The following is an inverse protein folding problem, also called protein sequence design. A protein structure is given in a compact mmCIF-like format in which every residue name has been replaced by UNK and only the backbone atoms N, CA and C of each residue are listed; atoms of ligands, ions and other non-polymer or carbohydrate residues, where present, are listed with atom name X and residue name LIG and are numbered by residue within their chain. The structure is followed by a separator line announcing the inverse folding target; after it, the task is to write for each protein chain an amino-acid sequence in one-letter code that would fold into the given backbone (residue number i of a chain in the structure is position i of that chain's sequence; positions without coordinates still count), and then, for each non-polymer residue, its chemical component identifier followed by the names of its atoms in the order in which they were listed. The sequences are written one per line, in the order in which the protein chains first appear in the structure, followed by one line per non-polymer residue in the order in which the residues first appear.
data_IF_056975432118
#
_entry.id   IF_056975432118
#
_cell.length_a   1.000
_cell.length_b   1.000
_cell.length_c   1.000
_cell.angle_alpha   90.00
_cell.angle_beta   90.00
_cell.angle_gamma   90.00
#
_symmetry.space_group_name_H-M   'P 1'
#
loop_
_entity.id
_entity.type
_entity.pdbx_description
1 polymer ?
#
# COMPACT_ATOMS: atom_id res chain seq x y z
N UNK A 1 -2.49 -5.75 -9.22
CA UNK A 1 -1.89 -4.56 -9.90
C UNK A 1 -1.07 -3.62 -8.83
N UNK A 2 -2.12 -3.25 -7.61
CA UNK A 2 -1.44 -2.55 -6.30
C UNK A 2 -0.32 -2.66 -5.48
N UNK A 3 -0.01 -4.42 -5.41
CA UNK A 3 0.94 -4.55 -4.58
C UNK A 3 1.89 -4.25 -5.92
N UNK A 4 2.52 -4.81 -7.00
CA UNK A 4 2.90 -4.65 -7.67
C UNK A 4 3.50 -3.35 -8.44
N UNK A 5 3.11 -2.35 -8.10
CA UNK A 5 3.31 -0.67 -8.05
C UNK A 5 4.12 -0.86 -7.24
N UNK A 6 3.47 -1.24 -5.90
CA UNK A 6 4.39 -1.07 -4.75
C UNK A 6 5.76 -1.14 -4.44
N UNK A 7 5.31 -2.46 -4.91
CA UNK A 7 6.87 -3.16 -4.38
C UNK A 7 8.11 -2.58 -6.00
N UNK A 8 7.46 -1.79 -6.74
CA UNK A 8 8.10 -0.99 -7.96
C UNK A 8 8.63 -0.08 -7.09
N UNK A 9 7.28 0.85 -7.16
CA UNK A 9 8.01 2.44 -6.76
C UNK A 9 8.04 2.85 -5.44
N UNK A 10 7.49 2.15 -4.80
CA UNK A 10 8.23 2.23 -2.87
C UNK A 10 8.82 1.32 -2.54
N UNK A 11 9.66 0.11 -2.84
CA UNK A 11 10.48 -0.96 -2.65
C UNK A 11 11.64 -0.20 -1.39
N UNK A 12 12.21 1.26 -1.53
CA UNK A 12 12.96 1.45 -0.45
C UNK A 12 11.83 1.81 0.75
N UNK A 13 10.71 1.27 1.08
CA UNK A 13 10.54 0.84 2.30
C UNK A 13 10.84 0.01 3.19
N UNK A 14 11.18 -0.98 2.29
CA UNK A 14 11.50 -2.69 3.12
C UNK A 14 12.94 -2.06 3.24
N UNK A 15 13.84 -1.05 2.66
CA UNK A 15 15.24 -0.58 3.03
C UNK A 15 14.84 0.35 4.77
N UNK A 16 14.30 0.49 5.29
CA UNK A 16 14.09 1.52 6.41
C UNK A 16 14.57 1.00 7.40
N UNK A 17 14.18 -0.38 7.80
CA UNK A 17 14.56 -1.22 8.95
C UNK A 17 16.09 -1.32 8.93
N UNK A 18 16.82 -1.37 8.07
CA UNK A 18 18.38 -1.41 7.98
C UNK A 18 18.95 -0.25 8.31
N UNK A 19 18.47 1.09 7.13
CA UNK A 19 19.06 2.37 7.61
C UNK A 19 18.97 3.40 8.97
N UNK A 20 18.10 2.31 9.66
CA UNK A 20 17.82 2.86 11.26
C UNK A 20 19.00 1.77 11.71
N UNK A 21 18.85 0.38 11.91
CA UNK A 21 19.91 -0.48 12.53
C UNK A 21 21.30 -0.29 12.23
N UNK A 22 21.82 0.04 11.13
CA UNK A 22 23.07 0.56 10.86
C UNK A 22 23.42 1.70 11.33
N UNK A 23 22.59 2.60 11.37
CA UNK A 23 22.84 4.33 12.02
C UNK A 23 22.95 4.96 11.04
N UNK A 24 22.69 4.55 9.48
CA UNK A 24 23.05 4.93 8.39
C UNK A 24 21.53 6.27 7.97
N UNK A 25 20.76 5.93 8.85
CA UNK A 25 19.79 7.12 8.50
C UNK A 25 20.50 8.59 8.01
N UNK A 26 21.39 8.68 9.29
CA UNK A 26 21.75 9.74 10.25
C UNK A 26 21.86 11.16 8.38
N UNK A 27 22.79 10.08 7.60
CA UNK A 27 23.30 10.41 6.25
C UNK A 27 22.32 11.09 5.45
N UNK A 28 21.29 11.02 5.79
CA UNK A 28 20.42 10.79 4.64
C UNK A 28 19.56 11.81 5.30
N UNK A 29 19.41 11.84 5.98
CA UNK A 29 18.58 13.54 7.33
C UNK A 29 19.62 14.91 6.70
N UNK A 30 20.49 14.47 6.94
CA UNK A 30 21.52 15.81 6.03
C UNK A 30 21.42 16.05 4.62
N UNK A 31 20.63 15.42 3.92
CA UNK A 31 20.28 16.00 2.47
C UNK A 31 19.20 16.88 2.50
N UNK A 32 19.37 17.62 1.48
CA UNK A 32 18.45 18.90 1.44
C UNK A 32 17.55 18.25 0.77
N UNK A 33 16.48 17.17 1.03
CA UNK A 33 15.60 16.51 0.34
C UNK A 33 14.68 15.94 1.83
N UNK A 34 13.58 15.47 1.20
CA UNK A 34 12.93 14.76 2.72
C UNK A 34 13.17 13.26 2.75
N UNK A 35 13.74 12.80 3.80
CA UNK A 35 13.95 11.49 4.24
C UNK A 35 13.43 10.59 3.64
N UNK A 36 11.98 10.39 3.60
CA UNK A 36 11.01 9.91 2.76
C UNK A 36 11.61 9.28 1.09
N UNK A 37 11.82 10.38 0.35
CA UNK A 37 11.81 10.79 -0.35
C UNK A 37 13.05 10.19 -1.32
N UNK A 38 13.86 10.44 -0.33
CA UNK A 38 15.50 9.87 -0.05
C UNK A 38 15.40 8.30 -0.13
N UNK A 39 14.98 7.74 1.00
CA UNK A 39 15.00 6.31 1.19
C UNK A 39 14.34 5.80 -0.03
N UNK A 40 13.14 6.09 -0.66
CA UNK A 40 12.47 6.18 -1.95
C UNK A 40 13.19 5.90 -3.51
N UNK A 41 13.60 6.58 -3.47
CA UNK A 41 14.70 6.89 -4.48
C UNK A 41 16.07 6.26 -4.62
N UNK A 42 16.23 5.60 -3.30
CA UNK A 42 17.91 4.70 -3.47
C UNK A 42 17.62 3.31 -3.66
N UNK A 43 15.94 2.77 -3.36
CA UNK A 43 16.48 1.72 -3.57
C UNK A 43 14.62 1.43 -4.91
N UNK A 44 14.92 1.70 -6.15
CA UNK A 44 14.37 1.46 -6.73
C UNK A 44 14.26 -0.04 -7.74
N UNK A 45 13.32 -0.98 -7.64
CA UNK A 45 13.46 -2.88 -8.10
C UNK A 45 12.60 -2.68 -9.22
N UNK A 46 12.87 -3.15 -10.24
CA UNK A 46 11.90 -3.91 -11.54
C UNK A 46 11.25 -5.00 -10.56
N UNK A 47 11.35 -5.32 -9.69
CA UNK A 47 10.63 -6.86 -9.18
C UNK A 47 9.27 -6.93 -9.60
N UNK A 48 8.17 -5.48 -9.20
CA UNK A 48 6.88 -5.12 -8.85
C UNK A 48 6.42 -5.81 -10.35
N UNK A 49 7.44 -5.57 -11.81
CA UNK A 49 7.14 -5.31 -12.67
C UNK A 49 6.14 -6.35 -13.43
N UNK A 50 6.71 -7.52 -13.42
CA UNK A 50 5.99 -8.87 -13.42
C UNK A 50 4.37 -8.79 -13.05
N UNK A 51 4.40 -8.79 -11.66
CA UNK A 51 3.16 -8.81 -11.22
C UNK A 51 1.87 -7.33 -11.85
N UNK A 52 2.38 -6.46 -11.95
CA UNK A 52 1.85 -5.54 -12.96
C UNK A 52 1.06 -6.12 -13.98
N UNK A 53 2.08 -6.35 -15.01
CA UNK A 53 1.91 -6.50 -16.70
C UNK A 53 1.00 -8.24 -16.20
N UNK A 54 0.74 -9.02 -15.13
CA UNK A 54 0.43 -9.65 -15.36
C UNK A 54 -1.22 -9.78 -14.95
N UNK A 55 -1.30 -8.91 -13.92
CA UNK A 55 -2.57 -8.36 -13.55
C UNK A 55 -3.07 -7.77 -14.56
N UNK A 56 -2.99 -6.37 -15.33
CA UNK A 56 -3.53 -6.32 -16.15
C UNK A 56 -4.10 -6.78 -17.05
N UNK A 57 -3.12 -8.12 -17.51
CA UNK A 57 -2.90 -9.00 -18.70
C UNK A 57 -4.54 -9.30 -18.56
N UNK A 58 -4.53 -10.01 -16.89
CA UNK A 58 -5.89 -10.65 -16.09
C UNK A 58 -7.05 -9.62 -16.43
N UNK A 59 -6.98 -8.45 -15.90
CA UNK A 59 -8.10 -7.53 -15.74
C UNK A 59 -8.38 -7.21 -17.74
N UNK A 60 -7.58 -6.80 -18.35
CA UNK A 60 -7.98 -7.08 -19.96
C UNK A 60 -8.92 -8.28 -20.82
N UNK A 61 -8.55 -9.20 -20.08
CA UNK A 61 -9.10 -10.85 -20.56
C UNK A 61 -10.39 -10.89 -19.61
N UNK A 62 -10.70 -10.18 -18.56
CA UNK A 62 -11.66 -10.50 -17.60
C UNK A 62 -12.86 -9.43 -18.25
N UNK A 63 -11.94 -8.22 -18.66
CA UNK A 63 -13.22 -7.16 -19.35
C UNK A 63 -13.86 -7.91 -20.32
N UNK A 64 -12.90 -8.04 -21.17
CA UNK A 64 -13.17 -8.83 -22.84
C UNK A 64 -14.53 -10.03 -22.72
N UNK A 65 -14.01 -10.82 -21.46
CA UNK A 65 -14.85 -12.49 -21.16
C UNK A 65 -16.37 -11.40 -20.51
N UNK A 66 -15.87 -10.69 -19.97
CA UNK A 66 -17.65 -10.00 -19.56
C UNK A 66 -18.36 -8.79 -19.97
N UNK A 67 -18.03 -8.75 -21.88
CA UNK A 67 -18.43 -7.77 -22.39
C UNK A 67 -18.92 -6.75 -21.95
N UNK A 68 -18.02 -6.00 -20.95
CA UNK A 68 -18.00 -4.75 -19.98
C UNK A 68 -17.60 -3.58 -20.95
N UNK A 69 -18.32 -2.65 -21.39
CA UNK A 69 -18.35 -1.35 -21.75
C UNK A 69 -17.99 -0.48 -20.84
N UNK A 70 -16.80 0.01 -20.98
CA UNK A 70 -16.35 0.56 -19.59
C UNK A 70 -16.54 2.20 -20.21
N UNK A 71 -17.14 3.32 -19.80
CA UNK A 71 -16.91 4.68 -19.79
C UNK A 71 -15.89 5.51 -19.53
N UNK A 72 -14.93 6.51 -20.18
CA UNK A 72 -14.07 7.18 -19.94
C UNK A 72 -13.74 7.50 -18.74
N UNK A 73 -14.92 7.55 -17.67
CA UNK A 73 -15.02 7.53 -16.22
C UNK A 73 -14.94 6.87 -15.33
N UNK A 74 -15.62 5.42 -15.42
CA UNK A 74 -14.87 4.26 -15.54
C UNK A 74 -13.93 3.91 -15.19
N UNK A 75 -13.00 4.06 -16.37
CA UNK A 75 -11.58 4.00 -16.52
C UNK A 75 -10.67 4.61 -15.67
N UNK A 76 -11.19 5.93 -15.87
CA UNK A 76 -10.27 7.07 -14.70
C UNK A 76 -10.75 6.89 -12.94
N UNK A 77 -11.61 6.40 -12.89
CA UNK A 77 -11.96 5.69 -11.73
C UNK A 77 -11.10 4.72 -11.43
N UNK A 78 -10.90 3.38 -12.13
CA UNK A 78 -10.13 2.22 -12.25
C UNK A 78 -8.56 2.87 -11.69
N UNK A 79 -8.10 3.73 -12.45
CA UNK A 79 -6.97 3.83 -12.13
C UNK A 79 -6.66 4.78 -11.32
N UNK A 80 -7.44 5.48 -10.64
CA UNK A 80 -7.17 6.01 -9.66
C UNK A 80 -7.13 5.23 -8.40
N UNK A 81 -8.57 4.49 -8.30
CA UNK A 81 -8.23 2.86 -7.03
C UNK A 81 -7.25 2.48 -7.35
N UNK A 82 -6.82 2.20 -8.41
CA UNK A 82 -5.40 1.31 -8.66
C UNK A 82 -4.23 2.19 -7.93
N UNK A 83 -4.41 3.20 -8.40
CA UNK A 83 -3.09 4.32 -7.61
C UNK A 83 -3.50 4.50 -5.71
N UNK A 84 -4.89 4.44 -5.06
CA UNK A 84 -5.33 4.60 -3.97
C UNK A 84 -5.26 3.16 -3.40
N UNK A 85 -4.95 2.06 -4.15
CA UNK A 85 -4.78 0.54 -3.41
C UNK A 85 -3.20 0.70 -3.25
N UNK A 86 -2.36 1.07 -4.16
CA UNK A 86 -1.13 1.12 -4.08
C UNK A 86 -0.63 2.19 -3.00
N UNK A 87 -1.38 2.91 -2.71
CA UNK A 87 -0.78 4.04 -1.72
C UNK A 87 -1.16 3.31 -0.17
N UNK A 88 -2.62 2.63 -0.27
CA UNK A 88 -2.54 2.19 1.43
C UNK A 88 -1.91 1.20 1.39
N UNK A 89 -1.22 0.27 0.41
CA UNK A 89 -0.18 -0.62 0.80
C UNK A 89 1.27 -0.17 1.08
N UNK A 90 1.78 1.29 0.52
CA UNK A 90 2.29 1.85 0.92
C UNK A 90 2.56 2.77 2.28
N UNK A 91 1.41 2.79 2.84
CA UNK A 91 1.50 3.47 4.02
C UNK A 91 1.31 2.27 5.43
N UNK A 92 0.88 0.94 4.95
CA UNK A 92 0.80 0.22 5.66
C UNK A 92 2.39 -0.34 5.68
N UNK A 93 3.05 -1.00 4.73
CA UNK A 93 4.16 -0.92 4.97
C UNK A 93 5.13 -0.26 5.39
N UNK A 94 5.46 1.05 5.18
CA UNK A 94 5.94 2.58 5.87
C UNK A 94 5.39 2.63 7.62
N UNK A 95 4.13 1.93 7.89
CA UNK A 95 3.81 2.06 9.52
C UNK A 95 4.59 1.02 10.02
N UNK A 96 5.05 -0.30 9.29
CA UNK A 96 5.67 -1.18 9.71
C UNK A 96 7.15 -1.00 9.76
N UNK A 97 7.39 -0.82 8.92
CA UNK A 97 8.69 0.02 8.99
C UNK A 97 9.56 0.83 10.16
N UNK A 98 8.26 1.79 10.39
CA UNK A 98 8.44 2.89 11.29
C UNK A 98 8.45 2.15 12.84
N UNK A 99 7.78 1.18 12.99
CA UNK A 99 8.43 0.34 14.02
C UNK A 99 9.87 0.11 14.42
N UNK A 100 10.98 0.18 13.24
CA UNK A 100 12.21 -0.03 13.54
C UNK A 100 13.19 0.98 14.59
N UNK A 101 12.14 2.09 15.25
CA UNK A 101 12.79 2.85 15.63
C UNK A 101 12.51 2.48 17.13
N UNK A 102 11.92 1.26 17.30
CA UNK A 102 11.90 0.70 18.55
C UNK A 102 11.98 -0.71 18.81
N UNK A 103 12.12 -1.38 17.76
CA UNK A 103 11.69 -3.00 17.48
C UNK A 103 13.03 -3.21 16.74
N UNK A 104 13.89 -3.92 16.91
CA UNK A 104 15.48 -4.70 15.91
C UNK A 104 14.42 -5.40 15.15
N UNK A 105 13.65 -6.08 14.82
CA UNK A 105 13.17 -7.15 13.89
C UNK A 105 11.86 -6.55 13.40
N UNK A 106 12.07 -5.44 12.88
CA UNK A 106 10.52 -5.02 12.13
C UNK A 106 10.25 -5.16 10.77
N UNK A 107 10.98 -6.17 10.36
CA UNK A 107 10.98 -6.70 8.99
C UNK A 107 10.25 -7.99 9.04
N UNK A 108 9.96 -8.34 9.95
CA UNK A 108 9.06 -9.32 10.17
C UNK A 108 7.64 -9.29 10.22
N UNK A 109 7.32 -7.90 11.17
CA UNK A 109 5.91 -6.91 10.95
C UNK A 109 5.87 -6.15 9.28
N UNK A 110 6.70 -6.03 8.64
CA UNK A 110 6.41 -6.05 7.55
C UNK A 110 5.95 -7.50 6.45
N UNK A 111 6.53 -7.93 6.44
CA UNK A 111 6.54 -9.77 5.73
C UNK A 111 5.45 -9.97 6.56
N UNK A 112 4.25 -10.23 7.81
CA UNK A 112 2.92 -10.39 8.18
C UNK A 112 2.26 -9.74 7.22
N UNK A 113 2.26 -8.27 7.86
CA UNK A 113 1.81 -7.34 6.71
C UNK A 113 1.14 -7.93 5.04
N UNK A 114 2.50 -7.81 4.18
CA UNK A 114 2.36 -8.00 3.12
C UNK A 114 1.69 -9.85 3.50
N UNK A 115 2.20 -10.92 3.90
CA UNK A 115 0.91 -11.96 3.85
C UNK A 115 -0.44 -11.92 4.25
N UNK A 116 -0.91 -10.81 4.70
CA UNK A 116 -2.16 -10.11 5.14
C UNK A 116 -2.54 -9.82 4.00
N UNK A 117 -1.99 -8.85 3.30
CA UNK A 117 -2.34 -8.32 1.67
C UNK A 117 -2.85 -9.38 1.01
N UNK A 118 -2.56 -11.00 0.73
CA UNK A 118 -2.98 -11.90 0.26
C UNK A 118 -4.38 -12.26 0.30
N UNK A 119 -5.04 -12.10 1.22
CA UNK A 119 -6.08 -12.11 1.34
C UNK A 119 -7.08 -11.10 0.50
N UNK A 120 -6.45 -10.00 -0.15
CA UNK A 120 -6.81 -9.17 -0.58
C UNK A 120 -7.48 -9.70 -1.94
N UNK A 121 -6.95 -10.98 -2.45
CA UNK A 121 -6.57 -11.85 -3.80
C UNK A 121 -8.12 -11.91 -3.88
N UNK A 122 -8.89 -12.44 -2.71
CA UNK A 122 -9.87 -12.98 -2.86
C UNK A 122 -11.37 -12.13 -2.37
N UNK A 123 -12.65 -12.36 -2.82
CA UNK A 123 -13.75 -11.78 -2.97
C UNK A 123 -13.78 -11.57 -1.04
N UNK A 124 -13.83 -10.13 -0.58
CA UNK A 124 -14.02 -10.03 1.22
C UNK A 124 -15.61 -11.49 1.73
N UNK A 125 -16.34 -11.01 0.80
CA UNK A 125 -17.58 -12.22 1.34
C UNK A 125 -17.61 -13.73 1.43
N UNK A 126 -16.43 -13.70 1.39
CA UNK A 126 -15.83 -15.51 1.08
C UNK A 126 -15.51 -15.89 3.07
N UNK A 127 -15.10 -14.58 3.50
CA UNK A 127 -14.38 -14.24 4.96
C UNK A 127 -15.71 -14.59 6.00
N UNK A 128 -15.60 -14.92 7.17
CA UNK A 128 -16.01 -14.53 8.15
C UNK A 128 -16.59 -13.00 8.68
N UNK A 129 -17.32 -12.71 9.28
CA UNK A 129 -17.79 -11.29 9.39
C UNK A 129 -16.61 -10.23 10.01
N UNK A 130 -15.85 -10.86 11.23
CA UNK A 130 -14.99 -10.26 11.74
C UNK A 130 -13.91 -10.12 11.27
N UNK A 131 -13.17 -11.10 10.10
CA UNK A 131 -12.02 -10.59 9.34
C UNK A 131 -12.50 -9.65 8.05
N UNK A 132 -13.80 -9.61 7.25
CA UNK A 132 -14.23 -8.78 6.68
C UNK A 132 -13.96 -7.27 7.16
N UNK A 133 -14.44 -7.02 8.09
CA UNK A 133 -14.29 -5.73 9.41
C UNK A 133 -12.68 -5.26 9.54
N UNK A 134 -12.00 -6.36 9.74
CA UNK A 134 -10.46 -6.30 9.86
C UNK A 134 -9.69 -5.92 8.78
N UNK A 135 -10.60 -6.68 7.90
CA UNK A 135 -9.92 -6.35 6.25
C UNK A 135 -10.25 -4.87 5.55
N UNK A 136 -11.36 -4.51 6.03
CA UNK A 136 -11.78 -3.03 5.65
C UNK A 136 -11.46 -2.17 6.42
N UNK A 137 -11.10 -1.83 7.71
CA UNK A 137 -11.25 -1.01 8.92
C UNK A 137 -10.03 -0.68 9.44
N UNK A 138 -9.47 -1.67 9.80
CA UNK A 138 -7.65 -2.20 10.63
C UNK A 138 -6.63 -2.21 9.64
N UNK A 139 -6.88 -3.17 8.40
CA UNK A 139 -5.81 -3.00 7.27
C UNK A 139 -6.54 -2.90 5.81
N UNK A 140 -6.97 -1.94 5.26
CA UNK A 140 -8.06 -1.56 4.95
C UNK A 140 -7.62 -2.19 3.56
N UNK A 141 -7.31 -3.01 3.75
CA UNK A 141 -6.99 -4.15 1.88
C UNK A 141 -8.21 -4.50 1.11
N UNK A 142 -9.44 -4.61 1.56
CA UNK A 142 -10.86 -4.82 0.68
C UNK A 142 -10.82 -3.64 0.14
N UNK A 143 -10.42 -2.71 0.22
CA UNK A 143 -10.42 -1.09 -0.46
C UNK A 143 -9.25 -1.09 -1.45
N UNK A 144 -8.45 -1.76 -1.69
CA UNK A 144 -7.68 -1.97 -2.43
C UNK A 144 -8.06 -3.37 -4.07
N UNK A 145 -9.17 -3.39 -3.50
CA UNK A 145 -9.54 -4.46 -5.17
C UNK A 145 -10.93 -4.70 -4.88
N UNK A 146 -11.76 -5.17 -3.68
CA UNK A 146 -12.42 -5.89 -3.90
C UNK A 146 -14.07 -4.37 -3.71
N UNK A 147 -14.09 -3.69 -2.96
CA UNK A 147 -14.95 -2.07 -3.52
C UNK A 147 -14.65 -1.47 -4.60
N UNK A 148 -13.65 -1.46 -4.93
CA UNK A 148 -13.48 -0.47 -6.49
C UNK A 148 -14.12 -1.25 -7.69
N UNK A 149 -13.57 -3.19 -7.03
CA UNK A 149 -14.37 -3.89 -8.17
C UNK A 149 -15.89 -3.98 -8.24
N UNK A 150 -16.24 -4.01 -7.57
CA UNK A 150 -18.06 -3.83 -6.86
C UNK A 150 -18.93 -3.04 -7.61
N UNK A 151 -17.89 -2.09 -7.51
CA UNK A 151 -18.86 -0.55 -7.97
C UNK A 151 -18.41 -1.05 -9.16
N UNK A 152 -17.26 -1.14 -9.94
CA UNK A 152 -17.41 -1.25 -11.57
C UNK A 152 -18.06 -2.48 -12.32
N UNK A 153 -18.18 -3.24 -11.41
CA UNK A 153 -18.98 -4.54 -11.97
C UNK A 153 -21.04 -4.36 -12.06
N UNK A 154 -21.31 -3.15 -11.31
CA UNK A 154 -22.32 -2.54 -11.12
C UNK A 154 -23.20 -3.37 -9.77
N UNK A 155 -22.46 -4.43 -8.78
CA UNK A 155 -22.43 -4.75 -7.96
C UNK A 155 -23.38 -4.16 -6.97
N UNK A 156 -22.52 -3.28 -6.75
CA UNK A 156 -22.56 -2.49 -5.67
C UNK A 156 -22.72 -0.86 -5.47
N UNK A 157 -23.37 -0.21 -5.50
CA UNK A 157 -23.73 1.13 -6.05
C UNK A 157 -23.50 2.59 -4.68
N UNK A 158 -23.65 1.54 -3.32
CA UNK A 158 -23.14 2.65 -2.64
C UNK A 158 -22.21 3.49 -2.66
N UNK A 159 -21.95 4.66 -1.19
CA UNK A 159 -20.92 5.24 -1.12
C UNK A 159 -19.29 4.49 -1.02
N UNK A 160 -19.18 3.85 0.08
CA UNK A 160 -18.06 3.32 0.35
C UNK A 160 -17.78 2.33 -0.82
N UNK A 161 -18.44 2.03 -1.79
CA UNK A 161 -17.12 1.39 -3.29
C UNK A 161 -16.66 2.52 -3.69
N UNK A 162 -17.19 3.34 -4.09
CA UNK A 162 -16.53 4.11 -4.90
C UNK A 162 -16.04 5.10 -4.37
N UNK A 163 -16.52 5.69 -3.31
CA UNK A 163 -15.00 7.06 -1.92
C UNK A 163 -14.34 6.19 -1.33
N UNK A 164 -14.70 5.22 -0.67
CA UNK A 164 -14.15 4.21 0.71
C UNK A 164 -12.47 3.80 0.10
N UNK A 165 -12.47 3.89 -1.54
CA UNK A 165 -10.90 3.32 -1.72
C UNK A 165 -10.11 5.11 -1.37
N UNK A 166 -10.50 5.69 -1.71
CA UNK A 166 -9.96 7.42 -1.77
C UNK A 166 -9.57 7.96 -0.36
N UNK A 167 -10.65 7.35 0.39
CA UNK A 167 -10.85 7.83 1.81
C UNK A 167 -10.17 7.16 2.77
N UNK A 168 -9.84 5.62 2.44
CA UNK A 168 -8.90 4.67 2.99
C UNK A 168 -7.49 5.32 2.91
N UNK A 169 -7.02 5.38 1.59
CA UNK A 169 -5.81 6.08 1.25
C UNK A 169 -4.78 7.18 1.89
N UNK A 170 -6.40 8.10 2.16
CA UNK A 170 -6.01 9.53 2.39
C UNK A 170 -5.64 9.09 3.98
N UNK A 171 -6.23 8.80 5.13
CA UNK A 171 -6.61 7.90 6.24
C UNK A 171 -5.47 7.79 6.18
N UNK A 172 -5.22 6.50 5.67
CA UNK A 172 -3.54 5.45 6.35
C UNK A 172 -2.18 6.26 5.75
N UNK A 173 -2.56 7.68 4.80
CA UNK A 173 -1.40 8.38 4.69
C UNK A 173 -0.98 9.20 5.62
N UNK A 174 -2.29 9.84 5.84
CA UNK A 174 -1.98 10.81 7.05
C UNK A 174 -1.40 10.22 8.46
N UNK A 175 -1.98 8.59 8.70
CA UNK A 175 -1.61 8.09 10.23
C UNK A 175 -0.28 7.73 9.76
N UNK A 176 0.07 7.09 8.52
CA UNK A 176 1.61 6.72 8.00
C UNK A 176 2.50 7.97 8.50
N UNK A 177 2.19 8.90 7.62
CA UNK A 177 3.12 10.47 7.87
C UNK A 177 3.03 10.90 9.60
N UNK A 178 2.08 11.22 10.09
CA UNK A 178 2.28 11.54 11.07
C UNK A 178 3.19 10.60 12.73
N UNK A 179 2.49 9.02 12.10
CA UNK A 179 3.60 8.08 12.87
C UNK A 179 4.96 8.10 12.76
N UNK A 180 5.62 7.98 11.27
CA UNK A 180 6.70 8.63 11.10
C UNK A 180 7.35 10.17 11.61
N UNK A 181 6.98 11.17 11.68
CA UNK A 181 7.11 12.34 12.01
C UNK A 181 7.49 12.02 13.65
N UNK A 182 6.63 11.23 14.13
CA UNK A 182 6.73 11.27 15.92
C UNK A 182 7.60 10.11 16.03
N UNK A 183 8.00 9.06 15.17
CA UNK A 183 9.46 8.55 15.22
C UNK A 183 10.57 8.95 15.09
N UNK A 184 10.93 9.98 14.14
CA UNK A 184 11.83 10.63 14.06
C UNK A 184 11.53 11.52 15.10
N UNK A 185 10.73 12.44 15.94
CA UNK A 185 11.18 13.22 16.91
C UNK A 185 11.70 12.53 17.95
N UNK A 186 11.80 11.26 18.13
CA UNK A 186 12.55 10.78 19.15
C UNK A 186 13.69 9.90 18.92
N UNK A 187 13.92 10.14 17.43
CA UNK A 187 15.54 9.47 16.50
C UNK A 187 16.56 9.78 17.63
N UNK A 188 17.43 8.62 18.23
CA UNK A 188 18.19 9.67 18.97
C UNK A 188 19.90 8.99 18.02
N UNK A 189 20.25 9.33 17.51
CA UNK A 189 21.60 8.71 16.76
C UNK A 189 22.23 7.96 17.21
N UNK A 190 22.41 6.76 16.45
CA UNK A 190 24.03 5.87 17.53
C UNK A 190 25.25 5.70 17.19
N UNK A 191 25.44 7.46 16.70
CA UNK A 191 26.73 7.77 16.38
C UNK A 191 27.34 8.64 17.17
N UNK A 192 26.99 8.96 18.64
CA UNK A 192 26.99 10.17 19.56
C UNK A 192 27.85 9.50 20.18
#
# INVERSE_FOLDING_TARGET
IPLGLNEFLFAGTWAVPRYIGEGSLDRLLLRPLSTIFSIMAADVTLHGLGSVLFGLAVCIYSLVQLELVLSPLMVLFWICAILCGTLIQYALNMLMATLSFWVINSQSAMVLVQNISEFSKYPIAIYQKGLQLFLSFVVPYAFCSFYPSSFLLGVHTDLIYWAGPFLAAGVMLLISWAFWRFALSQYQSAGG
#
